data_IF_839675087329
#
_entry.id   IF_839675087329
#
_cell.length_a   1.000
_cell.length_b   1.000
_cell.length_c   1.000
_cell.angle_alpha   90.00
_cell.angle_beta   90.00
_cell.angle_gamma   90.00
#
_symmetry.space_group_name_H-M   'P 1'
#
loop_
_entity.id
_entity.type
_entity.pdbx_description
1 polymer ?
#
# COMPACT_ATOMS: atom_id res chain seq x y z
N UNK A 1 -9.73 13.95 17.08
CA UNK A 1 -8.72 14.25 16.12
C UNK A 1 -8.77 12.84 15.17
N UNK A 2 -7.76 12.04 15.56
CA UNK A 2 -6.81 10.80 15.14
C UNK A 2 -8.19 9.97 15.06
N UNK A 3 -9.09 9.52 15.60
CA UNK A 3 -10.20 8.48 15.08
C UNK A 3 -11.06 9.13 14.17
N UNK A 4 -11.19 10.60 13.88
CA UNK A 4 -11.84 11.30 12.52
C UNK A 4 -11.12 10.85 11.46
N UNK A 5 -10.18 11.22 11.27
CA UNK A 5 -9.18 11.14 10.04
C UNK A 5 -9.16 9.66 9.73
N UNK A 6 -9.10 8.79 10.81
CA UNK A 6 -8.85 7.29 10.34
C UNK A 6 -10.37 6.83 9.72
N UNK A 7 -11.28 7.18 10.27
CA UNK A 7 -12.65 6.66 9.92
C UNK A 7 -13.04 7.50 8.26
N UNK A 8 -12.78 8.51 7.99
CA UNK A 8 -12.52 9.11 6.62
C UNK A 8 -11.91 8.07 5.69
N UNK A 9 -10.54 7.85 6.26
CA UNK A 9 -9.56 7.31 5.36
C UNK A 9 -9.69 6.01 5.34
N UNK A 10 -10.63 5.11 5.99
CA UNK A 10 -11.27 3.87 6.00
C UNK A 10 -12.23 4.16 5.11
N UNK A 11 -13.09 5.08 4.90
CA UNK A 11 -14.52 4.73 4.20
C UNK A 11 -14.34 5.80 2.96
N UNK A 12 -12.79 6.12 2.61
CA UNK A 12 -12.36 6.67 1.27
C UNK A 12 -12.44 5.63 0.75
N UNK A 13 -13.35 4.91 -0.43
CA UNK A 13 -12.56 4.24 -1.32
C UNK A 13 -12.15 4.96 -2.79
N UNK A 14 -11.34 6.19 -2.20
CA UNK A 14 -10.53 6.77 -3.24
C UNK A 14 -9.08 6.60 -3.52
N UNK A 15 -8.90 6.92 -4.60
CA UNK A 15 -7.47 6.25 -4.85
C UNK A 15 -6.25 6.99 -4.04
N UNK A 16 -6.48 8.08 -3.66
CA UNK A 16 -5.51 8.30 -2.27
C UNK A 16 -5.36 7.89 -0.94
N UNK A 17 -6.83 7.38 -0.74
CA UNK A 17 -6.74 6.01 0.77
C UNK A 17 -6.19 4.98 0.38
N UNK A 18 -6.67 4.38 -0.77
CA UNK A 18 -5.57 3.08 -1.24
C UNK A 18 -4.37 3.16 -0.78
N UNK A 19 -3.30 4.74 -1.05
CA UNK A 19 -1.99 4.98 -0.86
C UNK A 19 -1.98 4.53 0.76
N UNK A 20 -2.49 5.06 1.54
CA UNK A 20 -2.67 4.97 2.85
C UNK A 20 -2.67 3.51 3.17
N UNK A 21 -3.84 2.56 2.95
CA UNK A 21 -3.64 1.55 3.15
C UNK A 21 -2.27 0.82 2.91
N UNK A 22 -2.19 1.64 1.83
CA UNK A 22 -1.21 0.55 0.59
C UNK A 22 0.32 0.69 1.23
N UNK A 23 0.52 1.95 1.98
CA UNK A 23 1.67 2.22 2.74
C UNK A 23 1.59 1.35 4.25
N UNK A 24 0.72 1.54 4.63
CA UNK A 24 0.50 0.48 6.14
C UNK A 24 0.79 -1.17 5.36
N UNK A 25 0.48 -1.52 4.56
CA UNK A 25 0.40 -3.22 3.97
C UNK A 25 1.83 -3.60 4.09
N UNK A 26 2.39 -2.46 2.97
CA UNK A 26 3.58 -2.40 2.45
C UNK A 26 4.55 -2.25 4.27
N UNK A 27 4.32 -1.51 5.41
CA UNK A 27 5.27 -1.79 6.03
C UNK A 27 4.90 -2.77 7.39
N UNK A 28 3.41 -3.49 7.10
CA UNK A 28 3.21 -4.59 7.98
C UNK A 28 4.05 -5.75 7.51
N UNK A 29 4.47 -5.47 6.06
CA UNK A 29 5.18 -6.86 5.51
C UNK A 29 6.16 -6.76 5.68
N UNK A 30 7.09 -5.69 5.78
CA UNK A 30 8.01 -5.20 6.18
C UNK A 30 8.66 -5.63 7.90
N UNK A 31 7.77 -5.55 8.77
CA UNK A 31 8.03 -6.51 9.63
C UNK A 31 7.33 -7.87 10.07
N UNK A 32 7.46 -8.67 8.75
CA UNK A 32 7.22 -9.52 8.82
C UNK A 32 6.33 -10.08 9.79
N UNK A 33 4.98 -9.14 10.00
CA UNK A 33 3.48 -9.26 10.31
C UNK A 33 3.17 -10.83 9.89
N UNK A 34 2.39 -11.59 10.78
CA UNK A 34 1.46 -12.52 10.14
C UNK A 34 0.66 -12.51 9.79
N UNK A 35 0.00 -13.03 8.41
CA UNK A 35 -0.57 -12.83 7.07
C UNK A 35 -2.29 -12.92 8.27
N UNK A 36 -2.39 -13.43 9.39
CA UNK A 36 -3.92 -13.51 9.80
C UNK A 36 -4.07 -12.09 10.53
N UNK A 37 -3.08 -11.73 10.95
CA UNK A 37 -3.16 -9.96 11.47
C UNK A 37 -3.38 -8.89 10.25
N UNK A 38 -2.43 -9.20 8.95
CA UNK A 38 -2.92 -8.32 7.87
C UNK A 38 -3.85 -8.34 7.15
N UNK A 39 -4.44 -9.87 7.32
CA UNK A 39 -6.68 -10.16 6.95
C UNK A 39 -7.57 -9.28 7.69
N UNK A 40 -6.77 -9.51 9.34
CA UNK A 40 -7.52 -9.02 9.83
C UNK A 40 -7.72 -7.38 9.63
N UNK A 41 -6.45 -6.84 9.32
CA UNK A 41 -6.57 -5.38 9.28
C UNK A 41 -7.10 -4.79 7.93
N UNK A 42 -7.04 -5.59 7.00
CA UNK A 42 -7.42 -6.06 5.89
C UNK A 42 -9.04 -5.58 5.68
N UNK A 43 -10.42 -6.49 6.55
CA UNK A 43 -11.13 -6.78 6.89
C UNK A 43 -11.45 -5.45 7.68
N UNK A 44 -11.07 -4.65 8.44
CA UNK A 44 -11.10 -3.84 9.24
C UNK A 44 -10.97 -2.81 7.91
N UNK A 45 -10.26 -2.78 7.08
CA UNK A 45 -10.12 -1.33 6.34
C UNK A 45 -9.10 -0.36 6.25
N UNK A 46 -8.31 -0.91 7.73
CA UNK A 46 -6.80 -0.49 7.82
C UNK A 46 -6.09 -1.03 6.92
N UNK A 47 -6.14 -1.94 5.70
CA UNK A 47 -4.97 -2.61 5.33
C UNK A 47 -5.12 -2.77 3.88
N UNK A 48 -4.03 -3.54 3.06
CA UNK A 48 -4.10 -4.18 1.50
C UNK A 48 -4.70 -5.16 1.80
N UNK A 49 -5.32 -6.17 1.03
CA UNK A 49 -5.07 -7.56 1.14
C UNK A 49 -3.37 -7.86 0.96
N UNK A 50 -2.86 -8.88 1.39
CA UNK A 50 -1.57 -9.13 1.37
C UNK A 50 -1.45 -9.88 -0.34
N UNK A 51 -2.25 -10.03 -1.01
CA UNK A 51 -2.08 -10.03 -2.46
C UNK A 51 -1.84 -8.51 -3.20
N UNK A 52 -2.47 -7.38 -3.07
CA UNK A 52 -2.22 -6.51 -2.94
C UNK A 52 -1.36 -5.83 -2.79
N UNK A 53 -0.55 -6.44 -1.64
CA UNK A 53 0.93 -5.89 -1.31
C UNK A 53 1.75 -6.08 -2.14
N UNK A 54 1.73 -7.01 -2.82
CA UNK A 54 2.64 -7.91 -3.90
C UNK A 54 2.43 -7.22 -5.05
N UNK A 55 1.14 -6.71 -5.45
CA UNK A 55 0.95 -5.96 -6.91
C UNK A 55 1.14 -4.79 -6.09
N UNK A 56 1.35 -3.89 -5.35
CA UNK A 56 2.24 -2.42 -4.75
C UNK A 56 3.51 -2.74 -5.19
N UNK A 57 3.84 -3.39 -4.46
CA UNK A 57 5.40 -3.91 -4.82
C UNK A 57 5.50 -4.10 -6.47
N UNK A 58 5.37 -5.08 -6.75
CA UNK A 58 5.69 -5.29 -8.30
C UNK A 58 5.58 -3.97 -9.49
N UNK A 59 4.10 -3.24 -8.97
CA UNK A 59 3.87 -2.06 -10.07
C UNK A 59 5.20 -0.95 -9.41
N UNK A 60 5.46 -0.81 -8.44
CA UNK A 60 6.52 -0.22 -8.05
C UNK A 60 7.65 -0.36 -8.60
N UNK A 61 8.79 -1.67 -8.77
CA UNK A 61 9.06 -2.27 -9.18
C UNK A 61 9.38 -1.46 -10.68
N UNK A 62 8.33 -1.86 -11.34
CA UNK A 62 7.97 -1.59 -12.64
C UNK A 62 8.27 0.21 -13.14
N UNK A 63 7.32 0.54 -12.30
CA UNK A 63 7.20 2.12 -12.09
C UNK A 63 8.96 2.66 -12.39
N UNK A 64 9.61 2.32 -11.25
CA UNK A 64 10.98 2.35 -11.13
C UNK A 64 11.86 1.99 -12.47
N UNK A 65 12.08 0.88 -12.46
CA UNK A 65 12.69 0.20 -13.50
C UNK A 65 12.19 1.58 -15.15
N UNK A 66 11.01 1.57 -15.45
CA UNK A 66 10.98 2.48 -16.40
C UNK A 66 11.03 3.75 -15.86
N UNK A 67 11.76 4.44 -14.86
CA UNK A 67 11.81 6.11 -14.23
C UNK A 67 13.41 5.73 -14.65
N UNK A 68 14.51 5.00 -14.48
CA UNK A 68 15.50 4.51 -14.37
C UNK A 68 15.76 4.31 -16.12
N UNK A 69 14.73 4.17 -16.85
CA UNK A 69 15.71 3.80 -18.27
C UNK A 69 15.18 5.08 -19.12
N UNK A 70 14.07 5.60 -18.29
CA UNK A 70 13.76 6.90 -19.37
C UNK A 70 14.99 8.24 -18.92
N UNK A 71 15.76 7.97 -17.77
CA UNK A 71 16.84 8.82 -17.12
C UNK A 71 17.84 8.61 -17.61
N UNK A 72 18.12 7.10 -18.23
CA UNK A 72 19.13 6.49 -18.95
C UNK A 72 19.41 6.53 -20.42
N UNK A 73 18.02 7.24 -21.04
CA UNK A 73 18.16 6.86 -22.11
C UNK A 73 17.66 9.09 -22.26
N UNK A 74 17.98 9.85 -21.28
CA UNK A 74 17.54 11.16 -21.46
C UNK A 74 19.04 11.56 -21.20
N UNK A 75 20.25 10.58 -21.18
CA UNK A 75 21.72 11.18 -20.96
C UNK A 75 22.61 10.96 -22.36
#
# INVERSE_FOLDING_TARGET
KQLVCTSILMHGTNQKCNAFQSIIGIYLKSCNTPERVVDCLHRMGLSISQDSVYNAINSLSEEATEHLREMGQSL
#
